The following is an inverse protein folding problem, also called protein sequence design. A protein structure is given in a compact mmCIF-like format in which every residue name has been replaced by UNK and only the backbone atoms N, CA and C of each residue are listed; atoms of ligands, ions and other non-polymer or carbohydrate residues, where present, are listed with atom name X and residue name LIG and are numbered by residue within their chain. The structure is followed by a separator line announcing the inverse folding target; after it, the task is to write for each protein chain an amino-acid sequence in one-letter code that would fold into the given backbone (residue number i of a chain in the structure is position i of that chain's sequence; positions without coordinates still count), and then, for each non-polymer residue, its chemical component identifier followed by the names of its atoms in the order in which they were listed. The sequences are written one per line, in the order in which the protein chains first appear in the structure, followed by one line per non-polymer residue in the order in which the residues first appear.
data_IF_633372177041
#
_entry.id   IF_633372177041
#
_cell.length_a   1.000
_cell.length_b   1.000
_cell.length_c   1.000
_cell.angle_alpha   90.00
_cell.angle_beta   90.00
_cell.angle_gamma   90.00
#
_symmetry.space_group_name_H-M   'P 1'
#
loop_
_entity.id
_entity.type
_entity.pdbx_description
1 polymer ?
#
# COMPACT_ATOMS: atom_id res chain seq x y z
N UNK A 1 16.58 6.01 -39.72
CA UNK A 1 15.90 6.30 -38.50
C UNK A 1 16.80 7.68 -38.02
N UNK A 2 16.23 8.88 -37.76
CA UNK A 2 17.15 10.29 -36.93
C UNK A 2 17.65 9.65 -35.58
N UNK A 3 19.05 10.26 -35.51
CA UNK A 3 19.42 10.32 -34.41
C UNK A 3 18.80 10.71 -33.08
N UNK A 4 18.12 11.74 -33.40
CA UNK A 4 17.27 11.77 -31.88
C UNK A 4 16.17 11.16 -31.76
N UNK A 5 15.39 10.33 -32.65
CA UNK A 5 14.69 9.13 -32.15
C UNK A 5 15.67 7.75 -31.11
N UNK A 6 16.29 7.52 -31.61
CA UNK A 6 17.58 6.13 -31.44
C UNK A 6 17.53 7.25 -29.55
N UNK A 7 18.39 8.48 -29.73
CA UNK A 7 18.64 8.81 -28.19
C UNK A 7 17.24 8.85 -27.09
N UNK A 8 15.98 9.07 -27.71
CA UNK A 8 14.62 8.89 -27.07
C UNK A 8 14.60 7.50 -26.79
N UNK A 9 14.83 6.88 -27.75
CA UNK A 9 14.41 5.69 -26.87
C UNK A 9 15.60 4.88 -26.22
N UNK A 10 16.88 5.17 -26.03
CA UNK A 10 17.96 4.87 -24.60
C UNK A 10 17.47 5.76 -23.78
N UNK A 11 16.99 7.17 -23.55
CA UNK A 11 16.03 7.60 -22.36
C UNK A 11 15.11 7.26 -21.77
N UNK A 12 14.31 6.99 -22.78
CA UNK A 12 13.07 5.91 -21.94
C UNK A 12 12.73 4.74 -21.61
N UNK A 13 14.17 4.06 -22.21
CA UNK A 13 14.03 2.42 -21.98
C UNK A 13 15.17 2.92 -20.11
N UNK A 14 16.24 3.89 -19.96
CA UNK A 14 16.75 4.08 -18.90
C UNK A 14 15.68 4.71 -18.02
N UNK A 15 14.59 4.95 -18.08
CA UNK A 15 13.58 6.08 -17.46
C UNK A 15 12.67 4.81 -16.93
N UNK A 16 12.30 3.77 -17.43
CA UNK A 16 11.36 2.69 -17.45
C UNK A 16 12.16 2.00 -16.57
N UNK A 17 13.40 1.60 -16.89
CA UNK A 17 14.16 0.63 -15.70
C UNK A 17 14.29 1.37 -14.37
N UNK A 18 14.68 2.47 -14.03
CA UNK A 18 14.64 3.62 -12.90
C UNK A 18 13.27 3.40 -11.91
N UNK A 19 12.14 3.93 -13.12
CA UNK A 19 11.12 3.57 -12.85
C UNK A 19 10.65 2.44 -11.95
N UNK A 20 10.62 0.83 -12.54
CA UNK A 20 10.40 0.13 -12.22
C UNK A 20 11.20 -0.52 -10.74
N UNK A 21 12.56 -0.34 -11.19
CA UNK A 21 13.38 -0.08 -9.63
C UNK A 21 12.77 0.49 -8.53
N UNK A 22 12.56 1.32 -8.59
CA UNK A 22 11.77 2.20 -7.42
C UNK A 22 10.30 2.09 -7.00
N UNK A 23 9.37 1.64 -8.24
CA UNK A 23 8.45 0.58 -7.79
C UNK A 23 8.35 -0.65 -7.26
N UNK A 24 9.32 -1.54 -7.31
CA UNK A 24 9.55 -2.74 -6.46
C UNK A 24 10.47 -2.47 -5.07
N UNK A 25 11.45 -1.61 -5.39
CA UNK A 25 11.32 -1.12 -3.49
C UNK A 25 10.63 -0.49 -2.62
N UNK A 26 9.43 0.52 -3.27
CA UNK A 26 8.00 1.05 -2.66
C UNK A 26 7.67 -0.04 -2.01
N UNK A 27 6.98 -1.09 -3.24
CA UNK A 27 6.28 -2.29 -2.89
C UNK A 27 7.07 -3.23 -1.47
N UNK A 28 8.45 -3.33 -1.39
CA UNK A 28 8.95 -4.22 -0.52
C UNK A 28 8.91 -3.82 0.69
N UNK A 29 9.02 -2.32 0.78
CA UNK A 29 9.20 -0.89 2.17
C UNK A 29 7.39 -1.15 2.28
N UNK A 30 7.00 -1.24 1.41
CA UNK A 30 5.07 -1.71 2.09
C UNK A 30 4.88 -2.53 3.02
N UNK A 31 5.47 -3.67 2.50
CA UNK A 31 5.50 -4.98 2.41
C UNK A 31 5.63 -5.50 4.02
N UNK A 32 6.80 -5.08 4.01
CA UNK A 32 8.02 -4.88 5.20
C UNK A 32 7.19 -3.90 6.39
N UNK A 33 6.69 -2.99 6.43
CA UNK A 33 5.42 -2.08 7.09
C UNK A 33 4.48 -2.97 7.20
N UNK A 34 4.38 -3.72 6.84
CA UNK A 34 3.03 -4.35 7.45
C UNK A 34 3.29 -5.55 7.84
N UNK A 35 3.69 -6.29 8.18
CA UNK A 35 4.69 -7.54 7.86
C UNK A 35 5.16 -7.21 9.51
N UNK A 36 6.13 -5.61 9.76
CA UNK A 36 6.30 -5.55 11.11
C UNK A 36 5.23 -5.10 11.80
N UNK A 37 3.80 -4.42 11.45
CA UNK A 37 2.69 -4.12 11.84
C UNK A 37 2.15 -4.86 12.60
N UNK A 38 1.96 -6.00 11.98
CA UNK A 38 1.17 -7.56 11.96
C UNK A 38 2.16 -7.99 13.66
N UNK A 39 3.43 -8.57 13.59
CA UNK A 39 4.60 -9.15 14.39
C UNK A 39 4.29 -8.06 15.50
N UNK A 40 4.03 -6.71 15.60
CA UNK A 40 3.98 -5.87 16.88
C UNK A 40 2.62 -5.80 17.48
N UNK A 41 1.68 -6.14 16.58
CA UNK A 41 0.31 -6.23 16.99
C UNK A 41 0.15 -7.74 17.64
N UNK A 42 0.77 -8.71 17.48
CA UNK A 42 0.46 -10.10 17.46
C UNK A 42 1.19 -9.91 18.90
N UNK A 43 2.12 -9.27 19.07
CA UNK A 43 2.76 -9.04 20.34
C UNK A 43 2.40 -8.15 21.52
N UNK A 44 1.65 -7.02 21.14
CA UNK A 44 1.04 -6.25 21.48
C UNK A 44 -0.36 -6.86 22.36
N UNK A 45 -1.16 -7.49 21.80
CA UNK A 45 -2.23 -8.25 22.12
C UNK A 45 -1.92 -9.32 23.18
N UNK A 46 -0.53 -9.80 22.91
CA UNK A 46 -0.25 -11.17 24.10
C UNK A 46 0.03 -10.36 25.42
N UNK A 47 1.53 -9.38 25.42
CA UNK A 47 1.66 -8.63 26.21
C UNK A 47 1.44 -7.38 27.09
N UNK A 48 -0.25 -6.90 26.21
CA UNK A 48 0.21 -5.35 26.70
C UNK A 48 0.69 -4.06 26.81
N UNK A 49 2.46 -4.34 26.22
CA UNK A 49 3.64 -3.81 26.47
C UNK A 49 3.02 -2.31 25.88
N UNK A 50 3.24 -1.18 26.72
CA UNK A 50 2.95 0.19 26.38
C UNK A 50 4.05 0.71 25.17
N UNK A 51 5.24 0.05 24.98
CA UNK A 51 6.40 0.26 24.06
C UNK A 51 5.66 -0.20 22.79
N UNK A 52 4.79 -1.35 22.95
CA UNK A 52 4.83 -1.84 21.86
C UNK A 52 3.60 -1.17 21.22
N UNK A 53 2.58 -0.46 21.84
CA UNK A 53 2.01 0.52 21.34
C UNK A 53 2.30 1.57 20.79
N UNK A 54 3.28 2.20 21.24
CA UNK A 54 3.68 3.37 20.83
C UNK A 54 4.69 2.72 19.62
N UNK A 55 5.58 1.97 19.12
CA UNK A 55 5.78 1.32 18.08
C UNK A 55 4.73 1.27 17.13
N UNK A 56 3.56 0.99 17.11
CA UNK A 56 2.91 0.23 16.65
C UNK A 56 1.81 1.55 15.63
N UNK A 57 1.93 2.52 17.01
CA UNK A 57 1.40 4.53 16.58
C UNK A 57 2.61 4.82 15.15
N UNK A 58 3.65 4.51 15.68
CA UNK A 58 4.57 4.90 14.59
C UNK A 58 4.95 4.63 13.45
N UNK A 59 4.64 2.94 13.21
CA UNK A 59 4.59 2.39 12.06
C UNK A 59 3.37 1.78 11.46
N UNK A 60 2.51 3.00 11.65
CA UNK A 60 1.05 2.80 10.94
C UNK A 60 1.05 4.27 10.79
N UNK A 61 1.80 5.41 11.25
CA UNK A 61 2.00 6.51 11.04
C UNK A 61 3.16 6.43 9.58
N UNK A 62 4.18 6.23 9.31
CA UNK A 62 4.84 6.20 8.46
C UNK A 62 3.95 4.92 7.19
N UNK A 63 3.72 4.23 7.57
CA UNK A 63 2.45 3.68 6.44
C UNK A 63 1.32 4.37 5.71
N UNK A 64 0.91 5.45 6.47
CA UNK A 64 -0.05 6.31 5.77
C UNK A 64 0.75 7.13 5.56
N UNK A 65 1.90 8.00 5.67
CA UNK A 65 2.88 8.44 4.72
C UNK A 65 2.88 7.97 3.37
N UNK A 66 3.46 6.93 3.49
CA UNK A 66 3.87 5.95 2.45
C UNK A 66 2.88 6.18 1.08
N UNK A 67 1.58 6.22 2.13
CA UNK A 67 0.55 6.14 1.22
C UNK A 67 -0.13 7.33 0.78
N UNK A 68 -0.35 8.33 1.54
CA UNK A 68 -0.60 9.62 1.13
C UNK A 68 0.48 10.28 0.14
N UNK A 69 1.37 9.95 0.09
CA UNK A 69 2.51 10.25 -0.92
C UNK A 69 2.35 9.89 -2.57
N UNK A 70 1.49 9.15 -2.51
CA UNK A 70 0.37 8.58 -3.73
C UNK A 70 -0.34 9.70 -4.30
N UNK A 71 -1.05 9.42 -2.89
CA UNK A 71 -2.37 10.83 -3.51
C UNK A 71 -2.27 11.88 -3.36
N UNK A 72 -1.46 12.74 -3.52
CA UNK A 72 -1.03 13.79 -3.66
C UNK A 72 -0.02 14.50 -5.07
N UNK A 73 0.29 13.38 -5.52
CA UNK A 73 0.89 12.87 -6.83
C UNK A 73 -0.21 13.01 -8.30
N UNK A 74 -1.25 12.19 -7.93
CA UNK A 74 -2.49 12.54 -9.16
C UNK A 74 -3.22 13.70 -9.11
N UNK A 75 -2.95 14.55 -10.88
CA UNK A 75 -3.64 15.45 -11.31
C UNK A 75 -5.38 15.13 -10.50
N UNK A 76 -6.04 16.29 -10.46
CA UNK A 76 -6.76 16.82 -9.62
C UNK A 76 -7.98 15.78 -10.55
N UNK A 77 -7.75 15.63 -11.78
CA UNK A 77 -8.94 14.92 -12.80
C UNK A 77 -9.36 13.67 -12.41
N UNK A 78 -8.04 12.80 -12.07
CA UNK A 78 -8.15 11.70 -11.66
C UNK A 78 -8.61 10.93 -10.30
N UNK A 79 -8.71 11.53 -9.75
CA UNK A 79 -9.13 11.39 -8.33
C UNK A 79 -10.49 10.84 -7.91
N UNK A 80 -11.44 10.52 -9.13
CA UNK A 80 -12.86 10.07 -9.12
C UNK A 80 -13.28 9.11 -9.43
N UNK A 81 -12.23 8.50 -9.82
CA UNK A 81 -12.14 6.68 -10.89
C UNK A 81 -11.96 5.87 -9.75
N UNK A 82 -12.88 5.21 -9.02
CA UNK A 82 -13.78 4.15 -8.30
C UNK A 82 -12.44 3.23 -8.14
N UNK A 83 -12.97 2.71 -6.84
CA UNK A 83 -13.23 1.45 -6.78
C UNK A 83 -14.37 0.90 -6.51
N UNK A 84 -15.27 0.03 -7.61
CA UNK A 84 -16.31 -0.42 -6.93
C UNK A 84 -16.43 -1.11 -5.28
N UNK A 85 -17.07 -0.26 -4.62
CA UNK A 85 -17.99 -0.44 -3.42
C UNK A 85 -18.53 -1.99 -3.64
N UNK A 86 -17.68 -2.96 -3.25
CA UNK A 86 -18.45 -4.17 -2.89
C UNK A 86 -19.65 -3.79 -1.55
N UNK A 87 -20.23 -3.38 -1.67
CA UNK A 87 -21.55 -3.37 -0.89
C UNK A 87 -22.51 -4.37 -1.04
N UNK A 88 -22.35 -5.57 -0.11
CA UNK A 88 -23.12 -6.65 -0.10
C UNK A 88 -23.78 -6.43 1.24
N UNK A 89 -24.84 -6.09 1.74
CA UNK A 89 -25.92 -5.88 2.59
C UNK A 89 -26.19 -7.61 2.61
N UNK A 90 -25.89 -7.99 3.56
CA UNK A 90 -26.66 -9.62 3.97
C UNK A 90 -26.68 -9.22 5.60
N UNK A 91 -28.38 -8.68 5.96
CA UNK A 91 -28.47 -8.60 6.87
C UNK A 91 -29.03 -9.92 7.88
N UNK A 92 -28.64 -9.97 9.25
CA UNK A 92 -29.63 -11.08 10.45
C UNK A 92 -30.18 -11.93 10.13
N UNK A 93 -29.74 -12.78 10.18
CA UNK A 93 -31.37 -14.37 10.07
C UNK A 93 -30.48 -15.50 10.86
N UNK A 94 -30.39 -15.72 11.52
CA UNK A 94 -31.29 -17.10 12.38
C UNK A 94 -30.92 -18.43 11.81
N UNK A 95 -30.78 -19.11 13.33
CA UNK A 95 -31.23 -20.92 12.86
C UNK A 95 -29.97 -21.53 12.30
N UNK A 96 -28.93 -22.31 13.05
CA UNK A 96 -28.57 -23.78 13.48
C UNK A 96 -29.67 -25.06 12.77
N UNK A 97 -29.62 -25.81 12.25
CA UNK A 97 -29.83 -26.90 13.27
C UNK A 97 -29.36 -28.37 12.52
N UNK A 98 -28.59 -29.22 13.61
CA UNK A 98 -28.03 -30.24 13.37
C UNK A 98 -28.62 -31.45 12.83
N UNK A 99 -28.23 -32.25 12.04
CA UNK A 99 -28.06 -33.29 11.55
C UNK A 99 -26.79 -34.47 11.23
#
# INVERSE_FOLDING_TARGET
MCVWEAHKCVIRGALIVKGSAIKRERKARLTHLLQEIHQVEGTHKQTGRPDDRRKLTTLRRELSTQLNYSYQKMPKDERTHTYPKSETNITDGNSCPQI
#
